data_IF_408882591973
#
_entry.id   IF_408882591973
#
_cell.length_a   1.000
_cell.length_b   1.000
_cell.length_c   1.000
_cell.angle_alpha   90.00
_cell.angle_beta   90.00
_cell.angle_gamma   90.00
#
_symmetry.space_group_name_H-M   'P 1'
#
loop_
_entity.id
_entity.type
_entity.pdbx_description
1 polymer ?
#
# COMPACT_ATOMS: atom_id res chain seq x y z
N UNK A 1 46.76 -33.38 -93.63
CA UNK A 1 47.49 -33.77 -92.19
C UNK A 1 46.50 -34.16 -91.09
N UNK A 2 46.60 -35.15 -90.84
CA UNK A 2 46.19 -35.84 -89.34
C UNK A 2 45.01 -34.62 -88.31
N UNK A 3 44.26 -35.43 -87.84
CA UNK A 3 42.90 -35.71 -87.01
C UNK A 3 42.95 -34.51 -85.81
N UNK A 4 40.95 -35.15 -86.21
CA UNK A 4 40.21 -35.30 -84.92
C UNK A 4 40.26 -33.77 -83.73
N UNK A 5 39.29 -33.82 -83.50
CA UNK A 5 37.94 -33.99 -82.42
C UNK A 5 36.65 -33.31 -82.99
N UNK A 6 35.39 -34.43 -82.43
CA UNK A 6 34.98 -34.52 -81.22
C UNK A 6 34.74 -34.10 -80.37
N UNK A 7 32.74 -33.93 -80.26
CA UNK A 7 31.81 -33.75 -79.39
C UNK A 7 32.28 -32.51 -78.56
N UNK A 8 30.21 -32.34 -78.33
CA UNK A 8 29.56 -31.70 -77.53
C UNK A 8 30.07 -32.03 -76.06
N UNK A 9 30.33 -30.65 -75.20
CA UNK A 9 29.23 -30.57 -74.50
C UNK A 9 29.63 -29.58 -73.69
N UNK A 10 28.74 -28.59 -73.58
CA UNK A 10 29.15 -27.30 -72.35
C UNK A 10 27.65 -27.12 -71.85
N UNK A 11 28.15 -27.72 -70.25
CA UNK A 11 27.42 -27.37 -68.99
C UNK A 11 26.92 -25.96 -68.74
N UNK A 12 25.70 -26.29 -68.11
CA UNK A 12 24.52 -25.43 -67.94
C UNK A 12 25.41 -24.65 -66.88
N UNK A 13 25.85 -23.22 -66.67
CA UNK A 13 25.90 -22.48 -65.46
C UNK A 13 25.27 -21.35 -65.40
N UNK A 14 24.48 -21.29 -63.97
CA UNK A 14 23.79 -20.72 -63.28
C UNK A 14 24.59 -19.25 -63.49
N UNK A 15 23.12 -17.98 -63.36
CA UNK A 15 24.31 -16.66 -63.42
C UNK A 15 24.79 -16.31 -61.60
N UNK A 16 25.93 -16.05 -61.32
CA UNK A 16 26.01 -15.32 -59.73
C UNK A 16 24.99 -14.60 -59.24
N UNK A 17 24.65 -14.68 -57.82
CA UNK A 17 23.45 -14.38 -57.43
C UNK A 17 24.01 -13.13 -56.75
N UNK A 18 23.04 -12.07 -57.08
CA UNK A 18 23.70 -10.87 -56.61
C UNK A 18 22.76 -10.32 -55.14
N UNK A 19 24.35 -10.54 -54.32
CA UNK A 19 23.94 -10.21 -53.02
C UNK A 19 23.67 -8.96 -52.67
N UNK A 20 22.05 -8.47 -52.52
CA UNK A 20 22.09 -7.24 -51.71
C UNK A 20 22.61 -6.84 -50.35
N UNK A 21 22.84 -5.45 -50.66
CA UNK A 21 23.56 -5.02 -49.86
C UNK A 21 22.65 -5.12 -48.41
N UNK A 22 22.93 -5.82 -47.32
CA UNK A 22 22.85 -6.24 -45.80
C UNK A 22 22.38 -4.50 -45.59
N UNK A 23 21.22 -3.70 -45.56
CA UNK A 23 20.49 -2.87 -44.60
C UNK A 23 21.14 -3.17 -43.11
N UNK A 24 22.28 -2.09 -43.40
CA UNK A 24 22.76 -2.01 -41.58
C UNK A 24 21.45 -1.75 -41.02
N UNK A 25 21.40 -2.61 -39.76
CA UNK A 25 20.52 -2.38 -39.07
C UNK A 25 20.79 -1.56 -38.29
N UNK A 26 20.24 -0.28 -38.37
CA UNK A 26 20.39 0.80 -37.25
C UNK A 26 19.82 0.44 -35.65
N UNK A 27 21.08 0.14 -35.06
CA UNK A 27 21.14 -0.40 -33.53
C UNK A 27 20.08 0.73 -32.78
N UNK A 28 18.94 0.35 -32.71
CA UNK A 28 17.64 1.16 -32.00
C UNK A 28 18.37 0.92 -30.59
N UNK A 29 19.35 2.34 -30.29
CA UNK A 29 19.50 2.37 -28.65
C UNK A 29 18.30 2.09 -27.82
N UNK A 30 18.10 1.20 -26.53
CA UNK A 30 16.89 1.11 -26.11
C UNK A 30 16.77 2.56 -25.07
N UNK A 31 15.55 3.36 -25.39
CA UNK A 31 15.30 4.70 -24.95
C UNK A 31 15.78 4.26 -23.15
N UNK A 32 16.69 5.23 -22.59
CA UNK A 32 17.13 5.51 -21.46
C UNK A 32 16.35 4.71 -20.68
N UNK A 33 16.48 3.97 -19.50
CA UNK A 33 15.19 3.69 -18.16
C UNK A 33 15.03 4.61 -17.90
N UNK A 34 13.96 5.19 -17.72
CA UNK A 34 13.22 6.06 -16.42
C UNK A 34 14.91 5.92 -15.10
N UNK A 35 15.46 7.11 -15.07
CA UNK A 35 15.80 7.63 -13.39
C UNK A 35 15.28 6.81 -12.87
N UNK A 36 14.80 6.05 -12.08
CA UNK A 36 14.50 5.08 -10.97
C UNK A 36 14.87 6.41 -9.82
N UNK A 37 12.99 6.92 -9.24
CA UNK A 37 13.09 7.88 -8.16
C UNK A 37 13.70 7.44 -6.76
N UNK A 38 14.59 8.27 -6.40
CA UNK A 38 15.12 7.73 -5.26
C UNK A 38 13.93 7.48 -3.92
N UNK A 39 14.12 6.87 -3.17
CA UNK A 39 13.41 6.43 -1.51
C UNK A 39 12.78 8.18 -0.89
N UNK A 40 13.65 8.87 -0.50
CA UNK A 40 13.00 10.51 -0.42
C UNK A 40 12.15 10.87 -1.37
N UNK A 41 12.40 10.71 -2.45
CA UNK A 41 11.55 11.47 -3.54
C UNK A 41 10.44 10.70 -3.66
N UNK A 42 10.10 9.99 -3.52
CA UNK A 42 9.34 8.82 -3.61
C UNK A 42 8.28 9.21 -1.67
N UNK A 43 8.68 9.18 -0.67
CA UNK A 43 8.29 9.44 0.27
C UNK A 43 7.65 10.65 0.86
N UNK A 44 8.57 12.15 -0.01
CA UNK A 44 8.19 13.03 -0.35
C UNK A 44 6.69 13.23 -0.85
N UNK A 45 6.70 12.61 -2.00
CA UNK A 45 5.54 12.37 -2.74
C UNK A 45 3.97 12.10 -1.89
N UNK A 46 4.42 10.75 -1.14
CA UNK A 46 3.33 10.02 -0.27
C UNK A 46 3.19 11.02 0.71
N UNK A 47 3.87 11.93 1.14
CA UNK A 47 3.30 12.89 2.37
C UNK A 47 2.92 14.11 1.81
N UNK A 48 3.34 14.47 0.33
CA UNK A 48 2.21 15.54 -0.42
C UNK A 48 1.28 14.99 -0.44
N UNK A 49 1.17 14.16 -1.41
CA UNK A 49 -0.69 13.38 -1.65
C UNK A 49 -1.61 13.38 -0.39
N UNK A 50 -0.36 12.42 0.56
CA UNK A 50 -1.45 12.19 1.92
C UNK A 50 -1.97 13.46 2.41
N UNK A 51 -1.11 14.55 2.50
CA UNK A 51 -1.50 15.89 3.31
C UNK A 51 -2.81 16.50 1.91
N UNK A 52 -2.52 16.64 1.08
CA UNK A 52 -3.74 16.85 0.31
C UNK A 52 -4.87 16.11 0.16
N UNK A 53 -4.67 14.82 0.45
CA UNK A 53 -6.41 13.85 0.69
C UNK A 53 -6.81 14.13 1.89
N UNK A 54 -6.23 14.62 2.82
CA UNK A 54 -6.69 14.88 3.99
C UNK A 54 -7.52 15.89 4.28
N UNK A 55 -7.62 17.15 3.18
CA UNK A 55 -7.84 17.88 3.14
C UNK A 55 -8.99 17.53 1.97
N UNK A 56 -8.92 16.55 0.84
CA UNK A 56 -10.54 16.93 0.08
C UNK A 56 -11.10 15.53 0.88
N UNK A 57 -10.67 14.83 1.71
CA UNK A 57 -11.88 13.76 1.90
C UNK A 57 -12.06 13.79 3.66
N UNK A 58 -13.17 13.82 3.93
CA UNK A 58 -13.98 13.74 5.32
C UNK A 58 -13.40 11.90 6.07
N UNK A 59 -13.11 12.11 7.69
CA UNK A 59 -13.25 10.43 8.31
C UNK A 59 -14.40 10.06 7.63
N UNK A 60 -15.65 10.46 7.14
CA UNK A 60 -16.48 9.20 6.68
C UNK A 60 -16.06 8.10 5.33
N UNK A 61 -15.31 9.23 4.69
CA UNK A 61 -14.72 8.45 3.32
C UNK A 61 -13.83 7.53 3.31
N UNK A 62 -12.80 7.72 4.35
CA UNK A 62 -11.67 6.56 5.01
C UNK A 62 -11.72 5.79 6.16
N UNK A 63 -11.15 5.37 6.11
CA UNK A 63 -10.62 4.26 7.44
C UNK A 63 -9.42 4.52 7.92
N UNK A 64 -8.99 5.93 7.14
CA UNK A 64 -7.20 5.64 7.74
C UNK A 64 -6.04 5.86 6.71
N UNK A 65 -5.34 6.52 6.77
CA UNK A 65 -4.41 6.96 5.70
C UNK A 65 -2.78 6.75 6.46
N UNK A 66 -1.91 5.59 5.92
CA UNK A 66 -0.23 5.44 6.78
C UNK A 66 0.53 5.33 5.06
N UNK A 67 1.53 5.82 5.57
CA UNK A 67 2.71 5.61 4.86
C UNK A 67 3.21 4.54 5.33
N UNK A 68 3.45 3.69 4.16
CA UNK A 68 4.01 2.21 4.25
C UNK A 68 5.77 2.35 3.68
N UNK A 69 6.60 2.27 4.41
CA UNK A 69 7.81 2.75 4.55
C UNK A 69 8.82 1.66 3.84
N UNK A 70 8.21 0.50 3.99
CA UNK A 70 8.89 -0.77 3.33
C UNK A 70 10.04 -1.19 3.98
N UNK A 71 10.57 -0.97 5.70
CA UNK A 71 11.56 -1.38 6.48
C UNK A 71 10.90 -2.34 7.23
N UNK A 72 11.42 -3.67 6.44
CA UNK A 72 11.63 -5.16 7.03
C UNK A 72 10.99 -5.23 8.65
N UNK A 73 9.65 -6.07 8.80
CA UNK A 73 9.22 -6.18 9.64
C UNK A 73 7.52 -6.14 9.82
N UNK A 74 7.06 -5.56 8.59
CA UNK A 74 5.48 -5.15 9.06
C UNK A 74 5.16 -6.00 8.09
N UNK A 75 4.55 -7.51 8.50
CA UNK A 75 3.81 -8.46 7.11
C UNK A 75 2.24 -7.93 7.81
N UNK A 76 1.87 -7.00 7.69
CA UNK A 76 0.59 -6.87 7.67
C UNK A 76 -0.17 -6.63 6.03
N UNK A 77 0.55 -7.17 5.07
CA UNK A 77 0.26 -6.71 3.59
C UNK A 77 0.30 -8.59 2.83
N UNK A 78 -1.09 -9.65 3.28
CA UNK A 78 -1.25 -10.64 2.67
C UNK A 78 -1.02 -10.28 0.86
N UNK A 79 -1.68 -9.20 1.02
CA UNK A 79 -2.04 -8.45 -0.94
C UNK A 79 -0.70 -7.93 -1.67
N UNK A 80 0.26 -7.68 -0.54
CA UNK A 80 2.31 -7.12 -1.04
C UNK A 80 2.88 -8.23 -1.05
N UNK A 81 2.47 -9.77 -1.68
CA UNK A 81 3.44 -10.55 -1.65
C UNK A 81 4.05 -10.76 -3.07
N UNK A 82 3.73 -9.59 -3.64
CA UNK A 82 4.37 -9.36 -4.82
C UNK A 82 4.58 -7.49 -5.34
N UNK A 83 6.05 -7.74 -5.93
CA UNK A 83 6.77 -6.02 -6.10
C UNK A 83 6.88 -4.99 -5.42
N UNK A 84 8.30 -4.73 -5.53
CA UNK A 84 8.95 -3.85 -4.55
C UNK A 84 8.69 -3.69 -2.79
N UNK A 85 9.72 -4.55 -2.39
CA UNK A 85 10.20 -4.31 -1.09
C UNK A 85 10.70 -2.91 -1.24
N UNK A 86 10.72 -2.60 -0.20
CA UNK A 86 11.64 -0.78 0.39
C UNK A 86 11.04 0.20 -0.33
N UNK A 87 9.85 0.32 -0.73
CA UNK A 87 9.49 1.90 -1.53
C UNK A 87 8.44 2.20 -0.71
N UNK A 88 8.49 3.51 -0.70
CA UNK A 88 7.20 4.44 0.51
C UNK A 88 6.04 4.13 -0.51
N UNK A 89 4.95 4.13 -0.12
CA UNK A 89 3.53 3.93 -0.64
C UNK A 89 2.46 4.51 0.40
N UNK A 90 1.68 5.06 -0.57
CA UNK A 90 0.48 6.01 0.18
C UNK A 90 -0.66 4.72 0.68
N UNK A 91 -0.84 3.93 1.71
CA UNK A 91 -1.83 3.19 1.73
C UNK A 91 -2.99 3.73 2.32
N UNK A 92 -4.40 3.71 2.07
CA UNK A 92 -5.50 3.90 2.25
C UNK A 92 -6.77 3.21 2.54
N UNK A 93 -7.57 3.32 3.97
CA UNK A 93 -8.68 2.05 3.95
C UNK A 93 -9.66 2.63 3.49
N UNK A 94 -10.48 2.55 2.92
CA UNK A 94 -11.61 3.00 1.97
C UNK A 94 -12.90 2.76 1.99
N UNK A 95 -13.45 3.74 2.76
CA UNK A 95 -15.02 3.48 3.26
C UNK A 95 -16.30 3.91 1.83
N UNK A 96 -15.39 4.86 1.24
CA UNK A 96 -16.20 5.32 -0.11
C UNK A 96 -15.57 5.42 -1.47
N UNK A 97 -15.49 4.52 -1.94
CA UNK A 97 -14.63 4.29 -3.30
C UNK A 97 -14.45 5.21 -4.37
N UNK A 98 -15.59 5.66 -4.60
CA UNK A 98 -15.96 6.71 -5.74
C UNK A 98 -15.37 8.18 -5.03
N UNK A 99 -15.65 8.21 -4.18
CA UNK A 99 -15.07 9.81 -3.65
C UNK A 99 -13.32 9.70 -3.10
N UNK A 100 -12.95 8.66 -2.44
CA UNK A 100 -11.11 8.34 -3.01
C UNK A 100 -10.99 8.21 -4.22
N UNK A 101 -11.29 7.49 -4.94
CA UNK A 101 -11.17 7.75 -6.36
C UNK A 101 -11.14 9.09 -7.08
N UNK A 102 -12.23 9.85 -6.74
CA UNK A 102 -12.40 11.20 -7.61
C UNK A 102 -11.10 12.48 -7.08
N UNK A 103 -11.16 11.90 -5.79
CA UNK A 103 -10.16 12.67 -5.00
C UNK A 103 -8.46 12.36 -4.92
N UNK A 104 -8.10 11.02 -5.46
CA UNK A 104 -6.69 10.92 -6.04
C UNK A 104 -6.52 11.42 -7.33
N UNK A 105 -7.62 11.07 -8.34
CA UNK A 105 -7.77 11.66 -9.56
C UNK A 105 -7.61 13.07 -9.64
N UNK A 106 -8.00 14.13 -8.91
CA UNK A 106 -8.01 15.18 -8.94
C UNK A 106 -6.38 15.62 -8.83
N UNK A 107 -6.01 15.38 -7.72
CA UNK A 107 -4.53 15.54 -7.19
C UNK A 107 -3.90 16.37 -8.30
N UNK A 108 -3.24 17.31 -8.25
CA UNK A 108 -2.97 18.00 -9.48
C UNK A 108 -1.31 17.65 -9.46
N UNK A 109 -0.62 17.30 -8.60
CA UNK A 109 0.87 16.84 -9.07
C UNK A 109 1.21 15.86 -9.23
N UNK A 110 2.34 15.27 -9.79
CA UNK A 110 3.08 13.95 -9.74
C UNK A 110 2.15 13.08 -8.88
N UNK A 111 1.67 11.95 -8.23
CA UNK A 111 0.84 10.97 -7.87
C UNK A 111 1.96 10.14 -7.55
N UNK A 112 2.00 9.45 -6.15
CA UNK A 112 2.40 8.53 -5.07
C UNK A 112 1.83 7.36 -5.83
N UNK A 113 2.56 6.38 -5.10
CA UNK A 113 2.13 4.70 -5.54
C UNK A 113 1.13 5.17 -4.60
N UNK A 114 -0.10 4.41 -5.04
CA UNK A 114 -1.16 3.99 -3.49
C UNK A 114 -2.03 3.00 -3.21
N UNK A 115 -1.96 2.62 -2.29
CA UNK A 115 -2.91 1.21 -2.56
C UNK A 115 -4.17 0.90 -1.53
N UNK A 116 -5.04 0.95 -1.98
CA UNK A 116 -6.44 0.80 -1.34
C UNK A 116 -6.69 -0.27 -0.96
N UNK A 117 -7.38 -0.23 0.50
CA UNK A 117 -7.68 -1.51 1.24
C UNK A 117 -8.80 -1.10 1.16
N UNK A 118 -9.84 -2.42 1.66
CA UNK A 118 -11.32 -2.15 2.36
C UNK A 118 -10.94 -1.68 3.24
N UNK A 119 -11.51 -0.33 3.82
CA UNK A 119 -11.60 0.14 5.32
C UNK A 119 -13.16 -1.23 6.11
N UNK A 120 -12.77 -2.07 7.02
CA UNK A 120 -13.75 -2.45 8.28
C UNK A 120 -14.62 -1.08 8.59
N UNK A 121 -13.85 -0.59 8.98
CA UNK A 121 -14.58 1.11 9.75
C UNK A 121 -14.21 2.78 9.38
N UNK A 122 -15.23 3.26 9.46
CA UNK A 122 -14.67 4.76 9.29
C UNK A 122 -13.98 5.37 10.18
N UNK A 123 -13.01 6.18 9.80
CA UNK A 123 -12.34 6.71 10.70
C UNK A 123 -13.19 7.91 11.79
N UNK A 124 -14.24 8.04 11.19
CA UNK A 124 -15.04 9.10 12.02
C UNK A 124 -15.69 7.93 13.23
N UNK A 125 -16.15 6.78 12.68
CA UNK A 125 -16.87 6.08 13.89
C UNK A 125 -15.51 5.35 15.07
N UNK A 126 -14.42 4.95 13.83
CA UNK A 126 -13.37 4.91 15.52
C UNK A 126 -13.29 5.96 15.99
N UNK A 127 -13.04 7.39 15.51
CA UNK A 127 -12.80 8.13 16.50
C UNK A 127 -14.11 8.44 17.76
N UNK A 128 -15.17 8.41 17.38
CA UNK A 128 -16.51 8.44 18.08
C UNK A 128 -15.94 7.22 19.26
N UNK A 129 -16.29 6.36 19.06
CA UNK A 129 -15.82 5.04 19.95
C UNK A 129 -14.65 4.85 20.85
N UNK A 130 -13.70 5.69 20.14
CA UNK A 130 -12.45 6.07 20.63
C UNK A 130 -12.84 7.13 22.38
N UNK A 131 -13.55 7.72 21.48
CA UNK A 131 -14.17 9.25 22.50
C UNK A 131 -15.01 8.58 23.59
N UNK A 132 -15.99 7.87 23.29
CA UNK A 132 -16.63 6.83 24.27
C UNK A 132 -15.85 6.05 24.95
N UNK A 133 -14.94 5.71 24.46
CA UNK A 133 -13.91 4.48 25.50
C UNK A 133 -13.55 5.72 26.39
N UNK A 134 -12.79 6.72 25.83
CA UNK A 134 -12.40 7.66 27.10
C UNK A 134 -13.47 8.06 28.26
N UNK A 135 -14.54 8.01 27.40
CA UNK A 135 -15.71 8.67 28.50
C UNK A 135 -15.97 7.73 29.95
N UNK A 136 -15.46 6.11 29.63
CA UNK A 136 -15.80 5.40 30.86
C UNK A 136 -15.21 5.90 32.31
N UNK A 137 -16.38 5.80 33.18
CA UNK A 137 -15.58 6.05 34.52
C UNK A 137 -15.07 5.08 35.36
N UNK A 138 -13.72 5.72 35.48
CA UNK A 138 -12.58 4.90 36.40
C UNK A 138 -13.20 4.63 37.95
N UNK A 139 -12.45 3.24 38.01
CA UNK A 139 -12.43 3.32 39.89
C UNK A 139 -11.06 3.61 40.17
N UNK A 140 -11.00 3.73 41.31
CA UNK A 140 -8.91 3.92 41.93
C UNK A 140 -8.39 2.69 41.44
N UNK A 141 -7.32 3.26 40.72
CA UNK A 141 -5.92 2.68 40.58
C UNK A 141 -6.54 2.15 38.85
N UNK A 142 -7.60 2.17 38.50
CA UNK A 142 -7.58 1.94 36.97
C UNK A 142 -6.97 2.86 36.10
N UNK A 143 -6.90 2.31 34.85
CA UNK A 143 -6.81 3.09 33.94
C UNK A 143 -7.00 2.92 32.67
N UNK A 144 -7.74 3.35 31.44
CA UNK A 144 -7.90 3.21 29.87
C UNK A 144 -7.21 4.44 29.32
N UNK A 145 -5.95 3.81 28.31
CA UNK A 145 -5.46 5.11 27.17
C UNK A 145 -6.14 4.51 25.87
N UNK A 146 -6.71 4.81 25.22
CA UNK A 146 -7.39 4.89 24.02
C UNK A 146 -6.78 5.63 22.51
N UNK A 147 -6.52 5.04 21.64
CA UNK A 147 -5.97 6.07 20.19
C UNK A 147 -7.35 4.94 19.25
N UNK A 148 -6.79 5.25 18.38
CA UNK A 148 -7.13 4.75 16.97
C UNK A 148 -5.70 5.03 15.82
N UNK A 149 -5.66 3.05 15.41
CA UNK A 149 -4.75 3.38 14.44
C UNK A 149 -5.48 3.40 13.29
N UNK A 150 -4.84 4.13 12.29
CA UNK A 150 -5.08 4.43 10.81
C UNK A 150 -4.13 3.32 10.27
N UNK A 151 -2.92 2.39 10.67
CA UNK A 151 -3.11 1.68 10.02
C UNK A 151 -2.90 0.61 9.88
N UNK A 152 -3.69 0.03 11.03
CA UNK A 152 -4.21 -0.94 11.48
C UNK A 152 -6.06 -0.95 11.22
N UNK A 153 -6.40 0.33 10.66
CA UNK A 153 -8.07 0.35 11.04
C UNK A 153 -9.04 -0.06 11.82
N UNK A 154 -7.92 0.25 13.16
CA UNK A 154 -8.35 -0.59 14.21
C UNK A 154 -8.68 0.92 15.87
N UNK A 155 -9.79 0.83 16.59
CA UNK A 155 -9.09 1.02 17.99
C UNK A 155 -8.21 0.42 19.04
N UNK A 156 -7.43 1.39 19.82
CA UNK A 156 -6.76 0.16 20.27
C UNK A 156 -7.09 0.66 22.11
N UNK A 157 -7.49 0.06 23.03
CA UNK A 157 -7.72 0.33 24.13
C UNK A 157 -7.02 -0.62 25.36
N UNK A 158 -5.52 0.22 25.27
CA UNK A 158 -4.44 0.40 26.83
C UNK A 158 -5.52 0.24 28.04
N UNK A 159 -5.80 -0.90 29.08
CA UNK A 159 -5.80 -1.05 30.26
C UNK A 159 -5.14 -1.53 30.75
N UNK A 160 -5.93 -0.99 32.22
CA UNK A 160 -4.52 -1.55 33.41
C UNK A 160 -5.17 -2.58 34.00
N UNK A 161 -3.93 -3.51 34.69
CA UNK A 161 -3.92 -4.93 35.35
C UNK A 161 -5.10 -5.36 36.53
N UNK A 162 -5.20 -3.74 36.85
CA UNK A 162 -6.36 -4.05 38.36
C UNK A 162 -8.03 -3.35 37.71
N UNK A 163 -7.82 -2.74 36.47
CA UNK A 163 -9.08 -2.91 35.93
C UNK A 163 -9.46 -3.86 34.69
N UNK A 164 -8.31 -4.89 34.50
CA UNK A 164 -8.88 -5.48 33.35
C UNK A 164 -10.45 -6.86 32.89
N UNK A 165 -11.05 -7.23 34.53
CA UNK A 165 -11.96 -7.84 34.30
C UNK A 165 -12.88 -6.90 33.48
N UNK A 166 -13.39 -5.96 34.73
CA UNK A 166 -13.98 -4.82 34.61
C UNK A 166 -14.36 -3.73 33.15
N UNK A 167 -13.41 -3.37 32.88
CA UNK A 167 -12.95 -2.76 31.52
C UNK A 167 -12.90 -3.51 30.69
N UNK A 168 -12.71 -4.56 30.47
CA UNK A 168 -12.55 -5.32 29.50
C UNK A 168 -14.39 -5.92 29.34
N UNK A 169 -15.16 -6.40 30.26
CA UNK A 169 -16.56 -5.99 30.09
C UNK A 169 -16.98 -5.30 29.55
N UNK A 170 -16.84 -3.75 30.04
CA UNK A 170 -17.34 -2.74 30.05
C UNK A 170 -17.14 -2.85 28.27
N UNK A 171 -16.10 -2.43 27.83
CA UNK A 171 -15.66 -2.61 26.66
C UNK A 171 -16.54 -3.31 25.54
N UNK A 172 -16.58 -4.68 25.84
CA UNK A 172 -17.28 -5.53 24.92
C UNK A 172 -18.50 -5.20 24.82
N UNK A 173 -19.28 -4.66 25.99
CA UNK A 173 -20.24 -4.13 26.36
C UNK A 173 -20.72 -2.98 25.05
N UNK A 174 -19.61 -2.34 24.98
CA UNK A 174 -19.73 -1.01 24.27
C UNK A 174 -20.32 -1.59 22.68
N UNK A 175 -18.69 -2.63 22.40
CA UNK A 175 -18.95 -3.28 21.15
C UNK A 175 -20.22 -3.66 20.62
N UNK A 176 -20.87 -4.61 21.64
CA UNK A 176 -22.14 -5.00 21.44
C UNK A 176 -22.95 -4.13 21.05
N UNK A 177 -23.38 -3.25 21.73
CA UNK A 177 -24.17 -1.78 21.63
C UNK A 177 -23.87 -1.16 20.37
N UNK A 178 -22.59 -0.99 20.17
CA UNK A 178 -22.44 -0.15 18.73
C UNK A 178 -22.49 -0.77 17.46
N UNK A 179 -22.97 -2.38 17.31
CA UNK A 179 -22.74 -3.06 16.64
C UNK A 179 -21.20 -3.34 15.90
N UNK A 180 -20.10 -2.90 16.73
CA UNK A 180 -18.45 -2.87 16.16
C UNK A 180 -18.20 -4.09 15.44
N UNK A 181 -17.89 -3.57 13.50
CA UNK A 181 -17.30 -5.13 13.43
C UNK A 181 -16.39 -5.45 14.01
N UNK A 182 -16.15 -7.16 13.89
CA UNK A 182 -15.25 -7.77 14.60
C UNK A 182 -13.73 -7.26 14.12
N UNK A 183 -12.98 -7.66 15.15
CA UNK A 183 -11.58 -7.40 14.81
C UNK A 183 -11.08 -5.46 14.36
N UNK A 184 -12.10 -4.78 14.92
CA UNK A 184 -11.78 -3.27 14.69
C UNK A 184 -11.61 -3.00 16.07
N UNK A 185 -11.74 -3.57 17.08
CA UNK A 185 -10.90 -3.05 18.69
C UNK A 185 -10.43 -4.14 19.01
N UNK A 186 -9.26 -3.65 19.76
CA UNK A 186 -7.96 -4.26 20.57
C UNK A 186 -7.75 -4.21 21.86
N UNK A 187 -7.92 -5.27 22.66
CA UNK A 187 -8.08 -4.50 24.93
C UNK A 187 -6.56 -5.34 24.66
N UNK A 188 -5.57 -4.61 25.14
CA UNK A 188 -4.21 -4.69 25.71
C UNK A 188 -4.88 -4.43 27.57
N UNK A 189 -4.03 -5.44 27.87
CA UNK A 189 -3.55 -4.96 29.20
C UNK A 189 -2.05 -4.52 29.65
N UNK A 190 -2.10 -3.45 30.31
CA UNK A 190 -0.97 -3.04 30.44
C UNK A 190 -0.24 -3.43 32.02
N UNK A 191 1.15 -4.67 31.65
CA UNK A 191 1.85 -5.42 32.53
C UNK A 191 2.35 -3.80 32.58
N UNK A 192 3.02 -4.09 34.42
CA UNK A 192 4.10 -3.32 35.14
C UNK A 192 5.16 -3.19 34.31
N UNK A 193 5.43 -3.46 33.16
CA UNK A 193 7.00 -3.44 32.91
C UNK A 193 6.52 -3.39 31.37
N UNK A 194 6.13 -3.70 30.70
CA UNK A 194 5.97 -4.09 29.24
C UNK A 194 5.72 -2.65 28.43
N UNK A 195 6.70 -2.39 27.53
CA UNK A 195 6.32 -1.36 26.81
C UNK A 195 5.13 -1.64 25.06
N UNK A 196 4.14 -0.90 25.24
CA UNK A 196 2.97 -0.79 24.06
C UNK A 196 3.83 -1.45 22.75
N UNK A 197 3.14 -3.10 22.20
CA UNK A 197 3.88 -3.04 21.14
C UNK A 197 3.62 -1.99 19.60
N UNK A 198 2.53 -0.97 19.99
CA UNK A 198 1.65 -0.19 18.87
C UNK A 198 2.46 1.08 19.39
N UNK A 199 3.33 2.00 19.87
CA UNK A 199 4.00 2.95 20.15
C UNK A 199 5.21 3.03 19.51
#
# INVERSE_FOLDING_TARGET
>A
MVSSTADLETSSSVPPEVKNPTLEASQSVPPPKPLEEDWQTLFDRATAMEKYLRGALTSQDHGGMYIFTGTTGDTLDETAKDTSAGKPRLCIWVSKKDVVNTAIQSYPSKKADVVLQNARWSLNDMESFADELKGISLNAGETILVHTSEESNQVIANISKSGADRLTAVINLLIQVHSVPKDCVLIWTMETTGENPVT
#
